data_IF_538536427796
#
_entry.id   IF_538536427796
#
_cell.length_a   1.000
_cell.length_b   1.000
_cell.length_c   1.000
_cell.angle_alpha   90.00
_cell.angle_beta   90.00
_cell.angle_gamma   90.00
#
_symmetry.space_group_name_H-M   'P 1'
#
loop_
_entity.id
_entity.type
_entity.pdbx_description
1 polymer ?
#
# COMPACT_ATOMS: atom_id res chain seq x y z
N UNK A 1 16.56 4.13 -0.36
CA UNK A 1 15.03 4.59 0.28
C UNK A 1 14.33 5.50 -0.51
N UNK A 2 15.33 6.82 -0.50
CA UNK A 2 14.92 7.80 -1.50
C UNK A 2 14.43 7.57 -3.01
N UNK A 3 15.59 7.08 -3.76
CA UNK A 3 15.21 6.37 -4.86
C UNK A 3 14.05 5.38 -5.42
N UNK A 4 13.89 4.43 -3.97
CA UNK A 4 12.69 3.40 -3.98
C UNK A 4 11.36 4.04 -4.16
N UNK A 5 11.38 5.18 -3.18
CA UNK A 5 9.84 5.54 -2.75
C UNK A 5 9.60 6.71 -4.31
N UNK A 6 10.29 7.29 -5.08
CA UNK A 6 10.64 8.02 -5.39
C UNK A 6 10.07 6.88 -7.21
N UNK A 7 10.88 5.76 -7.31
CA UNK A 7 10.39 4.83 -8.01
C UNK A 7 9.17 4.28 -8.17
N UNK A 8 8.72 3.90 -7.02
CA UNK A 8 7.58 3.52 -6.67
C UNK A 8 6.48 4.18 -7.03
N UNK A 9 6.65 5.75 -6.62
CA UNK A 9 5.52 6.80 -6.75
C UNK A 9 5.51 6.78 -8.16
N UNK A 10 6.17 6.58 -9.30
CA UNK A 10 6.07 6.89 -10.59
C UNK A 10 5.80 5.83 -11.16
N UNK A 11 5.96 4.41 -11.02
CA UNK A 11 5.65 3.09 -11.14
C UNK A 11 3.75 3.10 -11.40
N UNK A 12 3.64 3.78 -9.73
CA UNK A 12 2.14 3.59 -9.28
C UNK A 12 1.46 4.86 -10.14
N UNK A 13 2.06 5.86 -10.46
CA UNK A 13 1.55 6.84 -11.20
C UNK A 13 1.25 6.39 -12.39
N UNK A 14 2.34 5.61 -13.15
CA UNK A 14 2.06 4.75 -14.39
C UNK A 14 0.49 4.08 -14.44
N UNK A 15 0.64 2.99 -13.39
CA UNK A 15 -0.18 1.98 -13.65
C UNK A 15 -1.40 2.31 -12.64
N UNK A 16 -1.91 3.89 -12.70
CA UNK A 16 -3.02 4.08 -12.07
C UNK A 16 -4.44 3.99 -12.68
N UNK A 17 -4.59 4.00 -13.94
CA UNK A 17 -5.86 3.49 -14.31
C UNK A 17 -6.07 1.80 -14.26
N UNK A 18 -4.56 0.68 -14.67
CA UNK A 18 -5.04 -0.63 -14.53
C UNK A 18 -5.10 -1.01 -12.63
N UNK A 19 -4.60 -0.69 -12.10
CA UNK A 19 -5.33 -0.69 -10.44
C UNK A 19 -6.41 0.21 -10.40
N UNK A 20 -6.79 0.77 -10.80
CA UNK A 20 -8.65 1.78 -11.16
C UNK A 20 -9.82 0.80 -11.15
N UNK A 21 -9.18 -0.29 -12.34
CA UNK A 21 -9.94 -0.80 -13.31
C UNK A 21 -10.09 -2.59 -12.90
N UNK A 22 -9.34 -2.48 -12.07
CA UNK A 22 -8.86 -3.79 -11.14
C UNK A 22 -9.55 -3.88 -9.33
N UNK A 23 -9.74 -2.48 -9.32
CA UNK A 23 -10.35 -2.38 -8.00
C UNK A 23 -12.08 -3.09 -7.68
N UNK A 24 -11.83 -3.87 -7.70
CA UNK A 24 -13.64 -4.82 -7.39
C UNK A 24 -13.57 -5.39 -5.35
N UNK A 25 -12.46 -4.72 -4.97
CA UNK A 25 -12.38 -5.12 -3.69
C UNK A 25 -11.85 -4.41 -2.21
N UNK A 26 -12.31 -4.04 -1.28
CA UNK A 26 -13.70 -4.71 -0.76
C UNK A 26 -14.54 -3.79 -1.04
N UNK A 27 -14.22 -2.48 -2.05
CA UNK A 27 -15.53 -1.49 -2.45
C UNK A 27 -14.78 -1.76 -4.42
N UNK A 28 -15.89 -1.76 -5.05
CA UNK A 28 -16.03 -1.48 -6.60
C UNK A 28 -15.89 0.15 -6.91
N UNK A 29 -14.80 1.42 -6.12
CA UNK A 29 -15.26 2.56 -6.50
C UNK A 29 -13.83 2.62 -7.61
N UNK A 30 -13.11 2.12 -8.07
CA UNK A 30 -11.83 2.45 -8.91
C UNK A 30 -11.01 3.22 -8.22
N UNK A 31 -10.58 3.85 -7.75
CA UNK A 31 -10.29 4.32 -6.58
C UNK A 31 -8.75 3.60 -5.61
N UNK A 32 -8.02 2.27 -5.91
CA UNK A 32 -7.43 1.68 -4.94
C UNK A 32 -5.52 2.37 -5.82
N UNK A 33 -5.83 2.66 -7.20
CA UNK A 33 -4.37 3.24 -7.73
C UNK A 33 -4.64 4.37 -7.35
N UNK A 34 -5.65 5.38 -7.37
CA UNK A 34 -5.35 7.13 -7.58
C UNK A 34 -4.95 6.96 -5.85
N UNK A 35 -5.29 6.02 -4.71
CA UNK A 35 -4.83 6.24 -3.22
C UNK A 35 -3.27 5.40 -3.27
N UNK A 36 -3.51 4.62 -3.33
CA UNK A 36 -1.79 3.82 -3.34
C UNK A 36 -0.61 5.15 -4.08
N UNK A 37 -1.09 5.74 -5.18
CA UNK A 37 -0.22 6.68 -6.02
C UNK A 37 -0.14 7.92 -5.14
N UNK A 38 -1.21 8.73 -4.29
CA UNK A 38 -0.89 9.47 -3.95
C UNK A 38 -0.25 9.45 -2.64
N UNK A 39 -0.65 8.08 -1.98
CA UNK A 39 0.05 7.77 -0.38
C UNK A 39 1.21 7.86 -0.74
N UNK A 40 2.00 7.06 -1.96
CA UNK A 40 3.25 6.74 -2.21
C UNK A 40 4.26 8.25 -2.45
N UNK A 41 3.34 9.32 -3.34
CA UNK A 41 3.66 10.21 -3.41
C UNK A 41 4.14 11.43 -2.18
N UNK A 42 2.98 11.12 -1.31
CA UNK A 42 3.74 12.04 -0.36
C UNK A 42 4.48 10.75 0.66
N UNK A 43 4.45 9.95 0.87
CA UNK A 43 5.93 9.28 1.22
C UNK A 43 7.02 9.16 0.81
N UNK A 44 7.57 9.88 -0.77
CA UNK A 44 8.26 10.25 -1.75
C UNK A 44 8.95 11.67 -1.16
N UNK A 45 7.55 12.69 -0.89
CA UNK A 45 7.78 13.82 -1.12
C UNK A 45 8.42 14.06 0.19
N UNK A 46 8.26 13.58 1.54
CA UNK A 46 8.57 13.72 3.07
C UNK A 46 9.92 13.18 2.77
N UNK A 47 10.15 11.98 2.20
CA UNK A 47 11.52 11.05 2.33
C UNK A 47 12.57 12.14 1.47
N UNK A 48 12.21 13.18 0.39
CA UNK A 48 12.98 14.00 -0.18
C UNK A 48 13.56 15.39 0.35
N UNK A 49 12.28 16.08 1.55
CA UNK A 49 12.40 17.13 2.56
C UNK A 49 13.77 16.54 3.94
N UNK A 50 13.79 15.37 4.53
CA UNK A 50 13.67 15.09 5.75
C UNK A 50 15.39 14.67 5.55
N UNK A 51 16.02 15.35 6.53
CA UNK A 51 17.38 15.07 6.60
C UNK A 51 17.95 14.43 7.89
N UNK A 52 17.63 12.86 7.76
CA UNK A 52 18.45 12.18 8.82
C UNK A 52 19.26 11.23 8.16
N UNK A 53 20.60 10.59 9.18
CA UNK A 53 21.53 9.46 8.32
C UNK A 53 20.85 8.18 8.83
N UNK A 54 20.02 8.41 10.14
CA UNK A 54 19.29 6.70 10.58
C UNK A 54 18.44 6.36 9.63
N UNK A 55 18.18 5.09 8.76
CA UNK A 55 17.54 4.43 7.75
C UNK A 55 16.22 3.97 8.64
N UNK A 56 15.91 3.90 9.58
CA UNK A 56 14.91 2.92 10.44
C UNK A 56 14.42 4.50 11.11
N UNK A 57 14.67 5.32 11.24
CA UNK A 57 14.08 7.09 11.28
C UNK A 57 13.36 7.37 10.33
N UNK A 58 14.64 7.30 9.16
CA UNK A 58 13.78 8.02 7.99
C UNK A 58 12.65 7.38 7.27
N UNK A 59 12.79 5.88 7.12
CA UNK A 59 11.82 4.85 6.70
C UNK A 59 10.42 5.19 7.60
N UNK A 60 10.51 5.71 9.31
CA UNK A 60 9.58 5.59 9.92
C UNK A 60 8.46 6.72 9.75
N UNK A 61 8.99 7.87 10.40
CA UNK A 61 9.09 9.55 9.14
C UNK A 61 8.27 9.82 8.02
N UNK A 62 8.96 8.71 7.36
CA UNK A 62 7.94 8.86 5.90
C UNK A 62 6.90 7.98 5.84
N UNK A 63 6.74 6.87 6.60
CA UNK A 63 5.11 5.87 6.71
C UNK A 63 4.20 6.55 7.36
N UNK A 64 4.83 7.96 8.78
CA UNK A 64 3.89 8.59 9.20
C UNK A 64 3.45 9.36 8.50
N UNK A 65 4.05 10.44 7.95
CA UNK A 65 3.90 11.12 6.77
C UNK A 65 2.84 10.68 5.62
N UNK A 66 2.80 9.69 5.57
CA UNK A 66 1.86 8.52 4.70
C UNK A 66 0.67 8.56 4.79
N UNK A 67 0.63 8.29 6.10
CA UNK A 67 -0.39 7.82 6.78
C UNK A 67 -1.43 8.97 7.46
N UNK A 68 -0.95 9.77 7.46
CA UNK A 68 -1.33 11.15 8.17
C UNK A 68 -2.10 11.51 6.59
N UNK A 69 -1.94 11.54 5.47
CA UNK A 69 -2.24 11.85 4.48
C UNK A 69 -3.08 10.71 3.59
N UNK A 70 -3.13 9.48 4.20
CA UNK A 70 -3.37 8.37 3.53
C UNK A 70 -4.73 8.48 3.40
N UNK A 71 -5.00 7.50 2.24
CA UNK A 71 -6.84 8.15 1.08
C UNK A 71 -6.76 6.46 1.12
N UNK A 72 -8.02 6.04 1.76
CA UNK A 72 -8.75 4.67 1.15
C UNK A 72 -7.98 3.71 2.34
N UNK A 73 -8.50 2.51 2.47
CA UNK A 73 -7.81 1.56 3.07
C UNK A 73 -6.63 1.16 2.27
N UNK A 74 -6.44 0.96 1.20
CA UNK A 74 -4.92 0.67 0.48
C UNK A 74 -4.00 1.64 0.78
N UNK A 75 -3.97 2.73 1.08
CA UNK A 75 -3.04 3.98 1.47
C UNK A 75 -2.85 3.87 2.77
N UNK A 76 -3.77 3.57 3.44
CA UNK A 76 -3.66 3.59 5.07
C UNK A 76 -2.78 2.33 5.28
N UNK A 77 -3.44 1.21 5.23
CA UNK A 77 -2.54 -0.16 5.42
C UNK A 77 -0.73 0.13 4.36
N UNK A 78 -0.92 0.47 3.52
CA UNK A 78 0.01 0.77 3.19
C UNK A 78 1.72 1.47 4.28
N UNK A 79 0.51 2.89 4.14
CA UNK A 79 1.00 3.58 5.33
C UNK A 79 1.48 2.95 6.45
N UNK A 80 0.74 2.24 7.08
CA UNK A 80 1.09 0.83 8.58
C UNK A 80 1.87 -0.19 7.90
N UNK A 81 2.41 -0.71 7.10
CA UNK A 81 3.47 -1.25 6.72
C UNK A 81 5.04 -0.75 6.91
N UNK A 82 4.71 0.58 5.80
CA UNK A 82 5.83 1.18 5.74
C UNK A 82 6.18 1.76 7.29
N UNK A 83 5.78 2.38 7.97
CA UNK A 83 5.89 2.69 9.42
C UNK A 83 6.53 1.89 10.36
N UNK A 84 5.85 0.21 10.45
CA UNK A 84 6.29 -0.87 10.82
C UNK A 84 7.82 -1.63 10.41
N UNK A 85 8.21 -1.10 8.96
CA UNK A 85 8.83 -1.71 8.44
C UNK A 85 9.96 -0.70 8.92
N UNK A 86 9.99 0.70 8.90
CA UNK A 86 11.17 1.22 9.36
C UNK A 86 11.39 0.99 11.10
N UNK A 87 10.85 0.69 12.32
CA UNK A 87 10.98 0.38 13.14
C UNK A 87 11.45 -1.41 13.13
N UNK A 88 11.47 -2.19 12.31
CA UNK A 88 11.78 -3.52 11.93
C UNK A 88 13.48 -3.49 11.34
N UNK A 89 13.71 -1.80 11.13
CA UNK A 89 15.37 -1.79 10.70
C UNK A 89 16.16 -1.12 12.24
N UNK A 90 15.44 -0.95 12.96
CA UNK A 90 16.06 -0.43 14.66
C UNK A 90 17.45 -1.09 14.24
N UNK A 91 18.45 -0.09 14.00
CA UNK A 91 20.30 -0.67 14.68
C UNK A 91 21.29 -1.09 13.09
N UNK A 92 20.06 -0.39 12.32
CA UNK A 92 20.69 -1.13 11.26
C UNK A 92 21.77 0.03 10.34
N UNK A 93 22.63 -0.43 10.19
CA UNK A 93 23.76 0.88 9.57
C UNK A 93 23.71 1.52 8.14
N UNK A 94 23.13 -0.08 7.28
CA UNK A 94 22.97 0.16 6.06
C UNK A 94 21.73 -1.49 5.82
N UNK A 95 21.13 -1.05 4.99
CA UNK A 95 19.59 -1.97 4.54
C UNK A 95 21.01 -3.67 3.71
N UNK A 96 20.44 -4.63 4.20
CA UNK A 96 20.75 -5.81 3.72
C UNK A 96 19.69 -7.39 3.58
N UNK A 97 19.44 -8.08 3.06
CA UNK A 97 18.42 -9.06 3.03
C UNK A 97 18.20 -9.26 4.55
N UNK A 98 18.79 -9.68 5.22
CA UNK A 98 18.59 -9.58 6.84
C UNK A 98 17.73 -8.59 7.75
N UNK A 99 18.50 -7.16 7.36
CA UNK A 99 17.54 -6.33 8.12
C UNK A 99 16.10 -5.87 7.08
N UNK A 100 16.26 -6.36 5.66
CA UNK A 100 15.20 -5.81 4.87
C UNK A 100 14.01 -7.40 5.25
N UNK A 101 14.50 -8.35 5.54
CA UNK A 101 13.50 -9.06 5.73
C UNK A 101 12.57 -9.03 7.29
N UNK A 102 13.39 -8.93 8.06
CA UNK A 102 13.28 -8.24 9.60
C UNK A 102 12.37 -6.90 9.58
N UNK A 103 12.34 -6.10 8.76
CA UNK A 103 11.38 -4.89 8.64
C UNK A 103 10.42 -5.14 7.42
N UNK A 104 10.25 -6.20 7.17
CA UNK A 104 9.26 -6.42 5.98
C UNK A 104 8.40 -7.67 6.98
N UNK A 105 9.15 -8.41 8.05
CA UNK A 105 7.90 -9.14 8.39
C UNK A 105 7.88 -8.60 9.79
N UNK A 106 8.32 -7.23 10.57
CA UNK A 106 7.34 -6.15 11.63
C UNK A 106 6.43 -5.51 10.72
N UNK A 107 6.34 -5.14 9.33
CA UNK A 107 5.72 -4.35 8.65
C UNK A 107 4.30 -5.50 8.59
N UNK A 108 4.44 -6.70 8.21
CA UNK A 108 3.47 -7.69 7.78
C UNK A 108 3.06 -7.91 9.37
N UNK A 109 3.76 -8.20 10.35
CA UNK A 109 2.17 -8.31 11.50
C UNK A 109 1.87 -7.65 11.68
N UNK A 110 2.08 -5.82 11.77
CA UNK A 110 1.25 -4.27 11.65
C UNK A 110 0.66 -4.44 11.23
N UNK A 111 0.23 -5.01 9.31
CA UNK A 111 -0.68 -4.74 8.38
C UNK A 111 -1.91 -5.59 8.69
N UNK A 112 -1.34 -6.90 9.13
CA UNK A 112 -2.39 -8.01 9.70
C UNK A 112 -3.22 -8.04 10.83
N UNK A 113 -2.44 -7.07 12.07
CA UNK A 113 -3.18 -6.43 12.96
C UNK A 113 -3.97 -5.45 13.11
N UNK A 114 -3.43 -4.71 12.34
CA UNK A 114 -4.41 -3.35 12.01
C UNK A 114 -5.66 -3.01 11.60
N UNK A 115 -6.04 -4.56 10.80
CA UNK A 115 -7.57 -4.31 10.21
C UNK A 115 -8.25 -5.42 11.24
N UNK A 116 -9.24 -5.15 11.66
CA UNK A 116 -10.73 -6.25 12.59
C UNK A 116 -10.46 -7.61 11.77
N UNK A 117 -10.99 -7.07 10.64
CA UNK A 117 -10.96 -8.62 9.51
C UNK A 117 -10.20 -8.82 8.76
N UNK A 118 -8.98 -9.13 8.72
CA UNK A 118 -8.01 -9.22 7.72
C UNK A 118 -8.47 -10.32 6.29
N UNK A 119 -8.37 -10.09 5.15
CA UNK A 119 -8.64 -10.84 4.50
C UNK A 119 -7.41 -11.25 3.68
N UNK A 120 -7.12 -12.85 3.53
CA UNK A 120 -6.40 -13.54 2.36
C UNK A 120 -6.67 -12.82 1.01
N UNK A 121 -5.68 -12.87 0.38
CA UNK A 121 -5.67 -12.53 -1.65
C UNK A 121 -5.55 -11.21 -1.85
N UNK A 122 -5.52 -10.71 -0.45
CA UNK A 122 -5.18 -9.21 -0.45
C UNK A 122 -3.89 -8.16 -0.49
N UNK A 123 -3.52 -7.22 -0.71
CA UNK A 123 -2.20 -6.90 -0.14
C UNK A 123 -1.41 -7.76 0.92
N UNK A 124 -2.20 -7.82 1.92
CA UNK A 124 -1.85 -8.32 2.89
C UNK A 124 -0.81 -10.18 2.71
N UNK A 125 -1.33 -10.72 1.83
CA UNK A 125 -1.11 -12.10 1.32
C UNK A 125 0.66 -11.65 0.42
N UNK A 126 0.54 -11.13 0.01
CA UNK A 126 1.91 -10.23 -0.91
C UNK A 126 2.93 -9.83 0.54
N UNK A 127 2.62 -9.00 1.20
CA UNK A 127 3.73 -8.57 2.56
C UNK A 127 3.66 -9.63 3.53
N UNK A 128 3.31 -10.87 3.32
CA UNK A 128 3.38 -11.92 3.73
C UNK A 128 4.05 -12.72 2.97
N UNK A 129 4.34 -12.93 2.02
CA UNK A 129 5.09 -13.97 1.07
C UNK A 129 6.54 -13.25 1.13
N UNK A 130 6.83 -11.55 0.79
CA UNK A 130 7.74 -11.13 1.15
C UNK A 130 8.27 -11.24 1.99
N UNK A 131 7.12 -11.21 3.58
CA UNK A 131 8.20 -11.52 4.76
C UNK A 131 8.70 -12.80 5.01
N UNK A 132 7.89 -13.87 4.53
CA UNK A 132 8.32 -15.24 4.54
C UNK A 132 9.40 -16.09 3.71
N UNK A 133 9.65 -15.10 2.52
CA UNK A 133 10.72 -15.37 1.89
C UNK A 133 12.21 -15.47 2.24
N UNK A 134 12.83 -16.80 2.33
CA UNK A 134 13.99 -17.31 2.72
C UNK A 134 15.17 -16.81 2.54
N UNK A 135 16.46 -16.26 3.10
CA UNK A 135 17.42 -15.32 2.51
C UNK A 135 17.97 -17.04 1.71
N UNK A 136 18.74 -16.77 0.57
CA UNK A 136 19.59 -17.68 0.29
C UNK A 136 20.83 -17.46 0.94
N UNK A 137 21.64 -18.71 0.94
CA UNK A 137 22.86 -19.25 1.25
C UNK A 137 24.01 -18.84 -0.12
N UNK A 138 23.64 -17.79 -0.11
CA UNK A 138 24.81 -17.32 -1.43
C UNK A 138 25.72 -15.78 -1.41
N UNK A 139 26.82 -16.06 -1.51
CA UNK A 139 27.69 -15.02 -1.45
C UNK A 139 28.21 -15.01 0.31
N UNK A 140 28.83 -13.83 0.95
CA UNK A 140 29.38 -13.74 2.23
C UNK A 140 27.46 -12.88 2.74
N UNK A 141 27.68 -13.67 4.01
CA UNK A 141 26.08 -13.01 4.70
C UNK A 141 26.02 -11.37 4.89
N UNK A 142 25.26 -10.42 4.30
CA UNK A 142 24.63 -9.24 4.63
C UNK A 142 26.14 -8.68 3.47
N UNK A 143 26.39 -9.63 2.14
CA UNK A 143 26.64 -8.77 1.06
C UNK A 143 25.85 -8.21 0.10
N UNK A 144 26.44 -7.36 -0.74
CA UNK A 144 25.26 -6.99 -1.96
C UNK A 144 25.06 -8.17 -2.95
N UNK A 145 25.38 -9.11 -3.38
CA UNK A 145 25.20 -10.51 -3.55
C UNK A 145 24.02 -11.12 -2.95
N UNK A 146 24.18 -11.21 -2.17
CA UNK A 146 22.81 -11.98 -1.26
C UNK A 146 21.61 -11.02 -1.00
N UNK A 147 22.20 -9.86 -0.78
CA UNK A 147 20.88 -9.06 -0.91
C UNK A 147 20.29 -9.16 -2.38
N UNK A 148 20.94 -9.20 -3.70
CA UNK A 148 20.19 -8.83 -4.83
C UNK A 148 19.60 -9.85 -5.08
N UNK A 149 20.05 -11.19 -4.67
CA UNK A 149 19.54 -12.76 -4.61
C UNK A 149 18.09 -13.01 -3.93
N UNK A 150 18.18 -12.16 -2.68
CA UNK A 150 17.37 -12.01 -1.69
C UNK A 150 15.86 -11.34 -2.24
N UNK A 151 16.23 -10.03 -3.05
CA UNK A 151 15.34 -8.99 -3.76
C UNK A 151 14.44 -9.69 -4.56
N UNK A 152 15.03 -10.25 -5.30
CA UNK A 152 14.67 -11.44 -6.40
C UNK A 152 13.47 -12.65 -5.92
N UNK A 153 13.57 -13.43 -5.36
CA UNK A 153 13.15 -14.27 -4.21
C UNK A 153 11.71 -13.59 -3.82
N UNK A 154 11.81 -12.35 -3.29
CA UNK A 154 11.21 -11.85 -2.50
C UNK A 154 9.47 -10.97 -4.07
N UNK A 155 10.63 -10.80 -4.43
CA UNK A 155 9.56 -10.09 -5.89
C UNK A 155 8.99 -11.25 -6.54
N UNK A 156 9.74 -12.36 -6.78
CA UNK A 156 8.94 -13.74 -7.08
C UNK A 156 7.67 -14.14 -6.17
N UNK A 157 7.96 -14.75 -4.87
CA UNK A 157 7.10 -14.63 -4.08
C UNK A 157 5.81 -13.47 -3.94
N UNK A 158 6.11 -12.18 -4.08
CA UNK A 158 5.30 -11.23 -3.90
C UNK A 158 3.92 -11.62 -5.27
N UNK A 159 4.61 -11.84 -6.43
CA UNK A 159 4.10 -12.07 -7.84
C UNK A 159 3.54 -13.33 -7.71
N UNK A 160 3.60 -14.50 -7.10
CA UNK A 160 2.96 -16.16 -6.55
C UNK A 160 1.71 -15.28 -5.68
N UNK A 161 2.12 -14.52 -4.74
CA UNK A 161 1.04 -13.94 -3.96
C UNK A 161 -0.24 -13.57 -4.92
N UNK A 162 0.14 -12.49 -5.95
CA UNK A 162 -0.71 -11.75 -6.53
C UNK A 162 -1.49 -12.34 -7.48
N UNK A 163 -1.05 -13.78 -8.04
CA UNK A 163 -1.24 -14.45 -8.54
C UNK A 163 -2.47 -15.51 -7.96
N UNK A 164 -2.33 -15.59 -6.61
CA UNK A 164 -2.73 -16.76 -5.86
C UNK A 164 -4.25 -15.60 -5.55
N UNK A 165 -4.47 -14.08 -5.46
CA UNK A 165 -5.31 -13.32 -5.52
C UNK A 165 -6.74 -13.82 -5.74
N UNK A 166 -6.52 -14.58 -7.31
CA UNK A 166 -7.53 -14.77 -8.11
C UNK A 166 -8.32 -16.05 -7.53
N UNK A 167 -7.69 -17.10 -7.02
CA UNK A 167 -8.39 -18.07 -6.05
C UNK A 167 -8.95 -17.91 -4.57
N UNK A 168 -7.89 -17.04 -4.06
CA UNK A 168 -8.17 -17.01 -2.18
C UNK A 168 -9.45 -15.51 -2.16
N UNK A 169 -9.62 -15.02 -3.11
CA UNK A 169 -10.81 -13.88 -3.19
C UNK A 169 -12.03 -14.21 -3.91
N UNK A 170 -12.91 -14.77 -3.22
CA UNK A 170 -13.99 -15.15 -3.48
C UNK A 170 -14.40 -14.36 -4.76
N UNK A 171 -14.70 -12.76 -4.43
CA UNK A 171 -14.73 -12.25 -5.70
C UNK A 171 -13.97 -11.97 -6.81
N UNK A 172 -12.89 -12.69 -6.71
CA UNK A 172 -12.09 -12.64 -8.21
C UNK A 172 -12.29 -14.07 -8.47
N UNK A 173 -13.03 -14.88 -8.11
CA UNK A 173 -13.17 -16.54 -8.78
C UNK A 173 -13.84 -16.22 -10.14
N UNK A 174 -13.16 -17.00 -10.81
CA UNK A 174 -13.70 -17.10 -12.41
C UNK A 174 -13.68 -15.72 -12.95
N UNK A 175 -13.18 -14.82 -12.70
CA UNK A 175 -12.79 -13.75 -12.86
C UNK A 175 -11.18 -13.53 -13.55
N UNK A 176 -10.74 -13.16 -14.16
CA UNK A 176 -9.53 -13.11 -15.09
C UNK A 176 -8.99 -11.73 -14.58
N UNK A 177 -8.81 -11.85 -12.98
CA UNK A 177 -8.60 -10.39 -12.75
C UNK A 177 -8.00 -10.81 -11.31
N UNK A 178 -6.78 -9.92 -10.85
CA UNK A 178 -6.10 -10.01 -9.64
C UNK A 178 -6.16 -8.93 -8.80
N UNK A 179 -6.31 -9.25 -7.28
CA UNK A 179 -6.33 -8.05 -6.54
C UNK A 179 -5.71 -7.07 -6.65
N UNK A 180 -5.94 -5.52 -6.59
CA UNK A 180 -5.83 -4.33 -7.13
C UNK A 180 -4.61 -3.76 -6.18
N UNK A 181 -4.96 -4.30 -4.44
CA UNK A 181 -4.02 -3.80 -3.73
C UNK A 181 -2.80 -4.99 -3.23
N UNK A 182 -2.50 -5.97 -3.73
CA UNK A 182 -1.86 -7.08 -4.11
C UNK A 182 -1.02 -6.42 -5.17
N UNK A 183 -1.58 -6.31 -6.52
CA UNK A 183 -0.79 -5.89 -7.70
C UNK A 183 0.09 -4.49 -7.52
N UNK A 184 -0.66 -3.74 -6.81
CA UNK A 184 -0.13 -2.31 -6.02
C UNK A 184 1.43 -2.61 -5.20
N UNK A 185 0.96 -3.53 -3.89
CA UNK A 185 2.15 -4.00 -3.57
C UNK A 185 3.34 -4.62 -4.29
N UNK A 186 3.02 -5.40 -5.30
CA UNK A 186 4.01 -5.87 -6.05
C UNK A 186 4.89 -4.95 -6.82
N UNK A 187 4.25 -4.13 -7.13
CA UNK A 187 4.40 -2.87 -7.66
C UNK A 187 6.00 -2.13 -6.98
N UNK A 188 5.69 -1.61 -5.71
CA UNK A 188 6.28 -1.09 -4.73
C UNK A 188 7.17 -2.38 -4.54
N UNK A 189 7.45 -3.60 -4.44
CA UNK A 189 8.63 -4.41 -3.70
C UNK A 189 9.65 -4.61 -4.96
N UNK A 190 8.68 -4.56 -6.19
CA UNK A 190 10.11 -4.67 -7.17
C UNK A 190 10.31 -2.83 -7.41
N UNK A 191 9.70 -1.96 -7.04
CA UNK A 191 10.87 -0.81 -7.42
C UNK A 191 11.63 -0.54 -6.56
N UNK A 192 11.65 -1.42 -5.37
CA UNK A 192 12.64 -1.63 -4.12
C UNK A 192 13.99 -2.27 -4.77
N UNK A 193 13.85 -3.31 -5.09
CA UNK A 193 14.68 -4.48 -6.31
C UNK A 193 15.49 -3.53 -7.04
N UNK A 194 14.67 -2.76 -8.01
CA UNK A 194 15.35 -1.88 -9.22
C UNK A 194 16.00 -0.65 -8.52
N UNK A 195 15.18 0.04 -7.24
CA UNK A 195 16.38 0.66 -6.64
C UNK A 195 17.56 0.26 -6.11
N UNK A 196 17.68 -0.39 -5.60
CA UNK A 196 18.72 -1.24 -5.12
C UNK A 196 19.82 -1.72 -6.10
N UNK A 197 19.15 -2.52 -7.12
CA UNK A 197 19.87 -3.08 -8.00
C UNK A 197 21.20 -2.15 -9.38
N UNK A 198 20.09 -1.03 -9.35
CA UNK A 198 20.23 -0.03 -9.96
C UNK A 198 19.80 -0.42 -11.87
N UNK A 199 19.02 -1.19 -11.74
CA UNK A 199 18.02 -1.35 -12.42
C UNK A 199 17.34 -0.18 -12.41
N UNK A 200 17.18 0.84 -13.58
CA UNK A 200 16.05 1.95 -13.86
C UNK A 200 14.97 0.79 -14.38
N UNK A 201 13.58 1.24 -14.02
CA UNK A 201 12.95 0.93 -14.87
C UNK A 201 13.37 0.59 -16.28
N UNK A 202 13.08 0.00 -17.08
CA UNK A 202 13.25 -0.15 -18.73
C UNK A 202 11.99 1.13 -18.84
N UNK A 203 12.20 2.65 -18.90
CA UNK A 203 11.37 3.49 -18.79
C UNK A 203 11.23 3.73 -20.44
N UNK A 204 10.35 4.36 -21.08
CA UNK A 204 9.87 5.26 -21.94
C UNK A 204 10.41 4.45 -23.44
N UNK A 205 8.89 3.61 -23.35
CA UNK A 205 8.67 2.96 -24.91
C UNK A 205 7.50 2.94 -25.12
N UNK A 206 6.62 3.57 -23.88
CA UNK A 206 5.23 3.00 -24.16
C UNK A 206 4.52 4.76 -24.56
N UNK A 207 5.34 5.33 -25.52
CA UNK A 207 4.75 6.26 -26.58
C UNK A 207 5.32 6.65 -27.38
N UNK A 208 4.71 6.31 -28.83
CA UNK A 208 5.26 6.79 -29.89
C UNK A 208 5.78 7.53 -30.25
N UNK A 209 7.30 8.08 -30.32
CA UNK A 209 7.92 9.15 -30.98
C UNK A 209 9.42 9.91 -30.16
N UNK A 210 10.05 10.12 -30.02
CA UNK A 210 11.16 10.34 -29.58
C UNK A 210 12.55 9.59 -29.71
N UNK A 211 13.34 9.43 -30.37
CA UNK A 211 14.52 8.77 -30.52
C UNK A 211 15.54 9.83 -29.32
N UNK A 212 16.32 9.26 -28.87
CA UNK A 212 17.36 9.36 -28.02
C UNK A 212 19.22 8.46 -27.91
N UNK A 213 19.69 8.35 -28.36
CA UNK A 213 20.65 7.87 -28.29
C UNK A 213 21.63 8.46 -26.81
N UNK A 214 22.20 7.85 -26.06
CA UNK A 214 23.30 8.22 -25.32
C UNK A 214 23.43 6.63 -24.53
N UNK A 215 25.04 6.67 -24.74
CA UNK A 215 26.14 5.62 -24.30
C UNK A 215 26.18 5.83 -22.50
N UNK A 216 25.97 4.79 -21.76
CA UNK A 216 26.34 4.68 -20.51
C UNK A 216 27.46 4.31 -19.83
N UNK A 217 28.80 4.68 -19.06
CA UNK A 217 29.76 4.59 -18.65
C UNK A 217 29.81 2.95 -18.12
N UNK A 218 31.17 2.49 -18.46
CA UNK A 218 31.99 0.99 -17.80
C UNK A 218 32.28 0.86 -16.09
N UNK A 219 31.10 0.06 -15.83
CA UNK A 219 31.39 -0.26 -14.17
C UNK A 219 31.15 -1.62 -14.28
N UNK A 220 32.07 -2.56 -13.69
CA UNK A 220 31.66 -4.15 -13.96
C UNK A 220 29.88 -4.67 -13.29
N UNK A 221 29.18 -4.45 -14.27
CA UNK A 221 27.73 -4.25 -13.89
C UNK A 221 27.63 -6.18 -13.86
N UNK A 222 27.16 -6.90 -12.68
CA UNK A 222 26.93 -8.49 -12.78
C UNK A 222 25.71 -7.98 -13.71
N UNK A 223 25.61 -9.25 -14.94
CA UNK A 223 24.66 -9.29 -15.80
C UNK A 223 23.06 -9.53 -14.64
N UNK A 224 22.53 -8.81 -14.21
CA UNK A 224 21.00 -9.40 -13.95
C UNK A 224 19.99 -9.26 -14.76
N UNK A 225 19.62 -10.06 -15.24
CA UNK A 225 19.09 -10.48 -15.98
C UNK A 225 17.62 -10.92 -15.60
N UNK A 226 16.87 -9.51 -15.07
CA UNK A 226 15.26 -9.87 -14.09
C UNK A 226 14.46 -8.89 -14.93
N UNK A 227 13.33 -9.83 -15.17
CA UNK A 227 11.83 -9.05 -15.90
C UNK A 227 11.08 -8.04 -14.99
N UNK A 228 11.86 -7.03 -16.48
CA UNK A 228 10.75 -5.76 -15.74
C UNK A 228 9.45 -6.09 -15.34
N UNK A 229 8.78 -5.04 -14.67
CA UNK A 229 7.21 -4.71 -14.11
C UNK A 229 6.48 -5.09 -15.29
N UNK A 230 6.69 -4.61 -16.41
CA UNK A 230 6.34 -4.47 -17.73
C UNK A 230 6.05 -5.91 -18.20
N UNK A 231 7.35 -6.45 -18.48
CA UNK A 231 6.75 -8.04 -18.88
C UNK A 231 6.61 -9.11 -17.34
N UNK A 232 6.58 -8.41 -16.00
CA UNK A 232 5.71 -9.06 -15.22
C UNK A 232 4.10 -9.08 -15.51
N UNK A 233 3.58 -7.82 -15.95
CA UNK A 233 2.33 -7.28 -16.66
C UNK A 233 1.49 -8.01 -17.50
N UNK A 234 2.67 -7.93 -18.36
CA UNK A 234 2.64 -8.74 -19.92
C UNK A 234 2.58 -10.12 -20.10
N UNK A 235 3.21 -10.88 -18.91
CA UNK A 235 3.11 -12.39 -18.96
C UNK A 235 1.79 -12.20 -18.17
N UNK A 236 1.23 -11.48 -17.07
CA UNK A 236 0.01 -11.34 -16.66
C UNK A 236 -1.01 -11.25 -17.18
N UNK A 237 -0.93 -10.53 -18.63
CA UNK A 237 -2.06 -9.70 -19.13
C UNK A 237 -2.47 -8.72 -19.40
N UNK A 238 -1.53 -7.67 -18.50
CA UNK A 238 -1.86 -6.21 -17.65
C UNK A 238 -0.98 -5.17 -18.83
N UNK A 239 -0.37 -5.34 -19.63
CA UNK A 239 0.11 -4.67 -20.18
C UNK A 239 0.15 -3.81 -20.89
N UNK A 240 -1.24 -4.14 -21.90
CA UNK A 240 -2.25 -2.88 -21.98
C UNK A 240 -3.27 -3.10 -21.20
N UNK A 241 -4.10 -1.70 -20.87
CA UNK A 241 -5.27 -1.68 -20.51
C UNK A 241 -6.12 -2.98 -20.42
N UNK A 242 -6.61 -3.38 -18.63
CA UNK A 242 -7.44 -4.52 -18.45
C UNK A 242 -8.12 -5.01 -19.92
N UNK A 243 -7.83 -6.31 -20.11
CA UNK A 243 -8.32 -6.89 -21.97
C UNK A 243 -10.26 -6.45 -21.74
N UNK A 244 -10.87 -6.07 -22.71
CA UNK A 244 -12.31 -5.42 -22.54
C UNK A 244 -12.34 -6.44 -22.76
N UNK A 245 -12.87 -8.06 -21.95
CA UNK A 245 -13.66 -8.65 -22.11
C UNK A 245 -14.68 -8.76 -20.75
N UNK A 246 -15.82 -7.96 -21.94
CA UNK A 246 -17.16 -7.51 -21.28
C UNK A 246 -17.86 -8.46 -20.92
N UNK A 247 -17.17 -9.52 -20.68
CA UNK A 247 -18.35 -11.01 -19.77
C UNK A 247 -18.43 -10.57 -18.55
N UNK A 248 -17.07 -10.15 -17.75
CA UNK A 248 -17.05 -9.61 -16.19
C UNK A 248 -17.69 -8.57 -16.20
N UNK A 249 -18.56 -7.37 -16.77
CA UNK A 249 -19.02 -6.37 -16.94
C UNK A 249 -20.58 -6.65 -16.06
N UNK A 250 -21.16 -7.41 -15.89
CA UNK A 250 -22.22 -8.00 -15.75
C UNK A 250 -22.01 -7.97 -13.80
N UNK A 251 -20.99 -8.93 -13.75
CA UNK A 251 -20.51 -9.53 -12.09
C UNK A 251 -19.92 -7.39 -11.40
N UNK A 252 -19.01 -7.33 -12.22
CA UNK A 252 -18.86 -5.39 -11.95
C UNK A 252 -19.53 -5.16 -11.39
N UNK A 253 -21.11 -4.44 -12.25
CA UNK A 253 -21.97 -3.96 -12.03
C UNK A 253 -22.81 -4.59 -10.72
N UNK A 254 -23.31 -5.26 -11.08
CA UNK A 254 -23.81 -6.19 -9.83
C UNK A 254 -22.66 -6.20 -8.35
N UNK A 255 -21.65 -6.29 -8.06
CA UNK A 255 -20.57 -5.93 -6.87
C UNK A 255 -20.70 -4.21 -7.10
N UNK A 256 -20.49 -3.26 -7.71
CA UNK A 256 -21.04 -1.99 -7.74
C UNK A 256 -22.47 -1.51 -7.07
N UNK A 257 -23.13 -2.18 -7.12
CA UNK A 257 -24.69 -1.83 -6.74
C UNK A 257 -24.80 -2.54 -5.29
N UNK A 258 -23.89 -3.31 -4.64
CA UNK A 258 -24.21 -3.95 -3.36
C UNK A 258 -23.59 -2.78 -2.70
N UNK A 259 -22.89 -2.46 -2.67
CA UNK A 259 -22.07 -1.15 -1.89
C UNK A 259 -22.76 -0.25 -1.85
N UNK A 260 -23.63 -0.07 -0.40
CA UNK A 260 -24.22 1.55 -0.01
C UNK A 260 -23.54 1.91 1.73
N UNK A 261 -23.23 2.95 1.57
CA UNK A 261 -22.98 4.04 2.71
C UNK A 261 -21.76 5.11 2.30
N UNK A 262 -20.62 5.35 3.49
CA UNK A 262 -20.00 6.50 3.48
C UNK A 262 -18.38 5.57 3.78
N UNK A 263 -17.85 6.16 3.91
CA UNK A 263 -15.83 5.92 4.03
C UNK A 263 -15.78 7.18 4.83
N UNK A 264 -15.34 6.70 6.14
CA UNK A 264 -14.93 7.88 7.33
C UNK A 264 -13.43 7.67 7.84
N UNK A 265 -12.75 9.13 7.20
CA UNK A 265 -11.63 8.73 7.68
C UNK A 265 -11.42 10.12 8.58
N UNK A 266 -10.77 9.98 10.01
CA UNK A 266 -10.32 10.68 10.59
C UNK A 266 -8.82 10.69 11.46
N UNK A 267 -8.56 11.57 12.09
CA UNK A 267 -7.54 11.68 12.96
C UNK A 267 -7.86 12.31 14.44
N UNK A 268 -7.36 11.26 15.28
CA UNK A 268 -7.84 11.63 16.90
C UNK A 268 -6.96 11.10 18.06
N UNK A 269 -6.75 12.13 18.91
CA UNK A 269 -5.76 11.69 19.68
C UNK A 269 -6.56 10.76 21.10
N UNK A 270 -5.75 9.86 21.33
CA UNK A 270 -6.26 8.57 22.23
C UNK A 270 -5.17 8.07 22.78
N UNK A 271 -5.44 7.80 24.52
CA UNK A 271 -4.96 6.51 24.97
C UNK A 271 -5.19 5.48 24.17
N UNK A 272 -4.19 4.25 24.42
CA UNK A 272 -4.07 2.95 24.06
C UNK A 272 -5.75 2.23 24.23
N UNK A 273 -6.10 2.94 25.16
CA UNK A 273 -7.24 1.80 25.80
C UNK A 273 -8.67 2.23 25.01
N UNK A 274 -8.30 3.60 24.66
CA UNK A 274 -9.61 4.47 24.03
C UNK A 274 -9.70 3.65 23.03
N UNK A 275 -8.37 4.11 21.70
CA UNK A 275 -8.06 3.31 21.15
C UNK A 275 -8.49 1.98 20.58
N UNK A 276 -8.56 1.37 21.47
CA UNK A 276 -8.69 -0.46 21.37
C UNK A 276 -10.34 0.17 21.58
N UNK A 277 -10.99 0.64 22.64
CA UNK A 277 -12.82 0.68 22.10
C UNK A 277 -12.89 1.40 21.37
N UNK A 278 -12.80 2.08 20.54
CA UNK A 278 -13.29 2.77 19.46
C UNK A 278 -13.32 1.61 18.49
N UNK A 279 -11.92 1.23 18.26
CA UNK A 279 -12.28 -0.22 17.31
C UNK A 279 -12.78 -0.94 17.11
N UNK A 280 -13.28 -1.64 18.51
CA UNK A 280 -14.26 -2.45 19.02
C UNK A 280 -15.83 -1.78 18.28
N UNK A 281 -16.04 -0.37 18.98
CA UNK A 281 -17.48 -0.09 18.94
C UNK A 281 -17.51 0.32 16.84
N UNK A 282 -16.49 0.91 16.07
CA UNK A 282 -16.46 1.17 15.25
C UNK A 282 -16.77 -0.98 14.50
N UNK A 283 -16.29 -1.44 14.72
CA UNK A 283 -16.36 -2.94 14.15
C UNK A 283 -17.60 -3.40 14.23
N UNK A 284 -18.25 -2.61 15.66
CA UNK A 284 -19.83 -3.19 15.75
C UNK A 284 -20.45 -2.17 14.76
N UNK A 285 -20.19 -1.37 14.04
CA UNK A 285 -20.82 -0.44 13.26
C UNK A 285 -20.77 -0.15 11.88
N UNK A 286 -19.84 -1.00 11.50
CA UNK A 286 -19.24 -0.95 10.18
C UNK A 286 -18.40 -1.95 9.81
N UNK A 287 -18.11 -1.77 8.52
CA UNK A 287 -16.42 -2.84 8.24
C UNK A 287 -15.28 -2.04 7.73
N UNK A 288 -14.11 -2.95 7.70
CA UNK A 288 -13.32 -2.18 6.86
C UNK A 288 -12.13 -1.43 8.01
N UNK A 289 -12.32 -1.99 9.17
CA UNK A 289 -12.05 -0.90 10.30
C UNK A 289 -10.57 -1.27 10.96
N UNK A 290 -9.62 0.00 10.31
CA UNK A 290 -8.16 0.13 11.01
C UNK A 290 -8.20 1.81 11.88
N UNK A 291 -7.78 1.37 12.77
CA UNK A 291 -7.32 2.31 13.72
C UNK A 291 -5.90 1.86 14.30
N UNK A 292 -4.98 2.86 13.63
CA UNK A 292 -3.64 2.83 13.42
C UNK A 292 -3.10 4.21 14.16
N UNK A 293 -2.14 3.46 15.33
CA UNK A 293 -0.83 4.87 16.32
C UNK A 293 -0.49 5.71 14.46
N UNK A 294 -0.41 6.76 14.65
CA UNK A 294 0.81 7.35 14.23
C UNK A 294 2.20 8.36 14.41
N UNK A 295 1.60 8.85 15.70
CA UNK A 295 3.06 9.33 16.71
C UNK A 295 2.50 9.59 17.65
N UNK A 296 3.48 9.26 18.57
CA UNK A 296 3.37 9.82 20.06
C UNK A 296 3.38 11.11 20.58
N UNK A 297 1.87 11.27 21.27
CA UNK A 297 2.11 12.67 21.59
C UNK A 297 2.91 12.93 22.69
N UNK A 298 2.55 12.13 24.06
CA UNK A 298 3.20 12.44 25.72
C UNK A 298 2.89 10.84 25.99
N UNK A 299 3.74 10.37 27.13
CA UNK A 299 3.80 9.24 27.40
C UNK A 299 2.55 7.89 27.22
N UNK A 300 1.04 8.72 27.12
CA UNK A 300 0.05 8.13 27.57
C UNK A 300 -0.60 7.81 26.08
N UNK A 301 -0.68 9.35 25.57
CA UNK A 301 -1.01 9.79 24.24
C UNK A 301 -0.70 9.79 23.09
N UNK A 302 -1.57 8.99 21.83
CA UNK A 302 -0.78 8.83 21.19
C UNK A 302 -1.79 9.31 19.82
N UNK A 303 -1.26 10.13 18.64
CA UNK A 303 -2.01 10.57 17.59
C UNK A 303 -1.92 9.16 16.75
N UNK A 304 -3.67 8.80 16.72
CA UNK A 304 -4.77 7.88 15.68
C UNK A 304 -4.93 8.62 14.46
N UNK A 305 -5.07 7.43 13.30
CA UNK A 305 -5.35 7.13 12.30
C UNK A 305 -6.25 6.82 12.68
N UNK A 306 -7.48 6.69 11.62
CA UNK A 306 -9.15 6.05 11.67
C UNK A 306 -9.61 5.88 10.57
N UNK A 307 -9.65 4.72 9.72
CA UNK A 307 -10.43 4.44 8.95
C UNK A 307 -11.80 3.20 8.96
N UNK A 308 -13.04 3.64 8.95
CA UNK A 308 -14.38 2.41 8.39
C UNK A 308 -15.21 2.88 7.60
N UNK A 309 -15.79 1.69 6.94
CA UNK A 309 -16.60 2.11 5.95
C UNK A 309 -17.71 1.67 6.98
N UNK A 310 -19.16 2.47 7.00
CA UNK A 310 -20.13 2.71 7.62
C UNK A 310 -21.53 3.29 6.64
N UNK A 311 -22.18 2.91 7.12
CA UNK A 311 -23.60 2.87 6.48
C UNK A 311 -24.24 4.29 6.55
N UNK A 312 -23.78 5.66 7.29
CA UNK A 312 -24.34 6.43 7.93
C UNK A 312 -22.62 7.33 8.30
N UNK A 313 -22.59 8.40 8.20
CA UNK A 313 -20.76 8.87 8.53
C UNK A 313 -21.41 9.18 9.93
N UNK A 314 -22.72 9.48 10.32
CA UNK A 314 -22.88 9.78 12.10
C UNK A 314 -22.22 8.68 12.84
N UNK A 315 -22.62 7.13 12.42
CA UNK A 315 -22.31 6.18 13.38
C UNK A 315 -20.74 6.38 13.66
N UNK A 316 -19.77 6.76 12.44
CA UNK A 316 -18.56 7.23 13.03
C UNK A 316 -18.04 7.89 13.73
N UNK A 317 -18.43 9.14 13.56
CA UNK A 317 -18.49 10.57 14.39
C UNK A 317 -18.78 10.55 15.52
N UNK A 318 -19.74 10.10 15.66
CA UNK A 318 -19.98 10.09 17.35
C UNK A 318 -19.53 9.35 18.15
N UNK A 319 -19.23 7.78 17.60
CA UNK A 319 -17.92 7.09 18.11
C UNK A 319 -16.40 7.82 18.42
N UNK A 320 -15.85 8.22 17.63
CA UNK A 320 -14.98 9.22 17.79
C UNK A 320 -15.10 10.25 18.84
N UNK A 321 -16.31 10.87 18.88
CA UNK A 321 -16.27 12.02 19.62
C UNK A 321 -16.73 11.57 21.00
N UNK A 322 -17.13 10.31 21.04
CA UNK A 322 -17.44 9.86 22.50
C UNK A 322 -16.31 9.93 23.12
N UNK A 323 -14.81 9.76 22.45
CA UNK A 323 -14.00 9.56 23.77
C UNK A 323 -12.82 10.59 23.02
N UNK A 324 -12.29 11.05 22.26
CA UNK A 324 -11.52 12.24 21.84
C UNK A 324 -12.33 13.75 20.94
N UNK A 325 -11.29 14.27 20.31
CA UNK A 325 -11.74 15.54 19.66
C UNK A 325 -11.22 14.96 18.07
N UNK A 326 -12.25 14.21 16.82
CA UNK A 326 -11.74 13.77 15.67
C UNK A 326 -11.46 15.12 14.87
N UNK A 327 -10.56 15.20 14.32
CA UNK A 327 -9.84 16.35 13.02
C UNK A 327 -9.24 15.70 11.85
N UNK A 328 -9.07 16.77 10.58
CA UNK A 328 -9.37 16.12 9.46
C UNK A 328 -10.49 14.83 8.57
N UNK A 329 -11.94 15.13 9.29
CA UNK A 329 -12.55 14.87 9.56
C UNK A 329 -12.92 14.51 7.74
N UNK A 330 -13.08 13.26 6.94
CA UNK A 330 -13.17 13.01 5.45
C UNK A 330 -13.94 11.92 5.33
N UNK A 331 -15.07 12.51 4.60
CA UNK A 331 -16.13 11.60 4.43
C UNK A 331 -16.25 11.13 2.73
N UNK A 332 -16.53 10.21 2.31
CA UNK A 332 -15.95 9.89 0.85
C UNK A 332 -17.42 8.56 0.80
N UNK A 333 -18.04 9.08 -0.25
CA UNK A 333 -19.82 8.10 -0.71
C UNK A 333 -18.88 6.71 -1.37
N UNK A 334 -19.96 5.65 -0.90
CA UNK A 334 -19.69 4.57 -1.13
C UNK A 334 -20.83 4.15 -2.49
N UNK A 335 -21.46 4.69 -2.16
CA UNK A 335 -22.85 3.95 -3.55
C UNK A 335 -21.92 4.52 -4.74
N UNK A 336 -23.05 4.44 -6.31
CA UNK A 336 -23.04 4.73 -7.42
C UNK A 336 -23.13 5.89 -7.80
N UNK A 337 -23.84 6.60 -6.62
CA UNK A 337 -24.39 8.46 -7.01
C UNK A 337 -23.77 8.81 -6.37
N UNK A 338 -22.75 8.73 -5.34
CA UNK A 338 -21.79 9.75 -4.96
C UNK A 338 -20.18 9.25 -4.79
N UNK A 339 -19.92 8.16 -5.24
CA UNK A 339 -18.31 7.29 -5.85
C UNK A 339 -17.52 8.54 -5.64
N UNK A 340 -16.62 8.88 -4.62
CA UNK A 340 -15.78 9.59 -5.14
C UNK A 340 -15.73 10.89 -4.55
N UNK A 341 -16.90 11.63 -4.33
CA UNK A 341 -17.32 12.67 -3.50
C UNK A 341 -17.07 12.64 -2.31
N UNK A 342 -15.98 13.46 -2.31
CA UNK A 342 -15.04 13.74 -0.70
C UNK A 342 -15.83 14.80 -0.31
N UNK A 343 -16.22 15.25 0.74
CA UNK A 343 -16.45 16.73 1.52
C UNK A 343 -15.49 16.28 3.16
N UNK A 344 -14.91 17.42 3.05
CA UNK A 344 -14.44 17.88 4.42
C UNK A 344 -15.49 17.84 5.38
N UNK A 345 -15.86 17.45 6.75
CA UNK A 345 -16.47 18.22 7.84
C UNK A 345 -15.93 18.81 8.78
N UNK A 346 -16.44 19.65 8.66
CA UNK A 346 -15.75 20.55 9.81
C UNK A 346 -16.66 20.33 11.14
N UNK A 347 -15.46 20.13 12.45
CA UNK A 347 -16.39 19.20 13.44
C UNK A 347 -17.30 20.26 13.91
N UNK A 348 -17.36 21.32 13.58
CA UNK A 348 -18.70 21.86 14.48
C UNK A 348 -19.75 21.65 13.69
N UNK A 349 -19.54 20.89 12.38
CA UNK A 349 -20.86 21.16 11.48
C UNK A 349 -21.49 19.86 11.71
N UNK A 350 -21.89 18.99 12.71
CA UNK A 350 -22.33 17.99 12.80
C UNK A 350 -22.59 17.71 14.16
N UNK A 351 -23.35 19.57 14.76
CA UNK A 351 -24.02 19.93 15.82
C UNK A 351 -25.58 19.36 15.44
#
# INVERSE_FOLDING_TARGET
MRRWLETAAQDLREYTEVLNALNVFPVADADTGTNLAATVETAAQAAAVLETPDLSELVTLVGQAALEDARGNSGTLFSVFLTALGGGLDGAERLTAQSLSNGIGAGSVRAWSALTDPVPGTMLSVVKAAADTPIPEVGETGSNHQFAEYLRAMVTAAKDAVLASTEDLEVLHGTHKVDAGALGMLIVLDALRRAVTGQEASGAHLWAGAESDAAAPDDQAIPVNVQPVADILEEMGYAYYPPAHDEDASTLEALQDAHTGVEVMATVDLTALDAAQIRHELAEAGDSVIVSAVSQIDEDTWRWRVHVHVQEQRQAVDVLRGRGTPRNITVTGLSKDDRGRQFRVDPTDLG
#
